data_IF_498177274680
#
_entry.id   IF_498177274680
#
_cell.length_a   1.000
_cell.length_b   1.000
_cell.length_c   1.000
_cell.angle_alpha   90.00
_cell.angle_beta   90.00
_cell.angle_gamma   90.00
#
_symmetry.space_group_name_H-M   'P 1'
#
loop_
_entity.id
_entity.type
_entity.pdbx_description
1 polymer ?
#
# COMPACT_ATOMS: atom_id res chain seq x y z
N UNK A 1 -51.79 43.52 1.86
CA UNK A 1 -51.32 42.26 2.68
C UNK A 1 -50.77 41.26 2.15
N UNK A 2 -51.51 40.34 0.97
CA UNK A 2 -51.18 39.35 0.10
C UNK A 2 -50.19 39.33 -0.65
N UNK A 3 -49.55 40.57 -1.15
CA UNK A 3 -48.69 40.91 -1.96
C UNK A 3 -47.15 41.12 -1.06
N UNK A 4 -47.44 41.49 -0.14
CA UNK A 4 -46.23 41.19 1.01
C UNK A 4 -45.72 40.42 1.52
N UNK A 5 -46.53 39.30 1.95
CA UNK A 5 -46.24 38.00 2.08
C UNK A 5 -45.35 37.12 0.88
N UNK A 6 -46.34 37.55 -0.40
CA UNK A 6 -45.95 36.93 -1.76
C UNK A 6 -43.85 37.59 -1.84
N UNK A 7 -43.56 38.78 -1.54
CA UNK A 7 -42.19 39.28 -1.76
C UNK A 7 -41.28 38.71 -0.56
N UNK A 8 -42.58 38.27 0.57
CA UNK A 8 -41.14 38.06 1.78
C UNK A 8 -40.82 36.14 1.61
N UNK A 9 -42.15 35.55 0.91
CA UNK A 9 -41.89 34.04 0.41
C UNK A 9 -40.40 33.96 -0.73
N UNK A 10 -40.36 35.28 -1.98
CA UNK A 10 -39.53 35.23 -2.67
C UNK A 10 -38.13 35.41 -2.33
N UNK A 11 -38.04 36.31 -1.00
CA UNK A 11 -37.00 36.34 -0.72
C UNK A 11 -36.42 35.63 0.38
N UNK A 12 -37.23 34.83 0.99
CA UNK A 12 -36.64 33.83 1.62
C UNK A 12 -36.49 32.29 0.64
N UNK A 13 -36.81 32.11 -0.54
CA UNK A 13 -36.20 31.18 -1.14
C UNK A 13 -34.79 31.85 -1.99
N UNK A 14 -34.89 32.83 -2.23
CA UNK A 14 -34.04 33.67 -2.82
C UNK A 14 -32.50 33.65 -2.07
N UNK A 15 -32.70 33.69 -0.83
CA UNK A 15 -31.71 33.85 0.42
C UNK A 15 -31.57 32.14 1.02
N UNK A 16 -32.09 31.39 0.50
CA UNK A 16 -31.79 29.75 0.24
C UNK A 16 -30.99 29.16 -0.68
N UNK A 17 -31.55 30.27 -1.71
CA UNK A 17 -30.76 29.35 -3.21
C UNK A 17 -29.00 30.14 -3.28
N UNK A 18 -29.17 31.50 -2.29
CA UNK A 18 -28.06 32.06 -2.63
C UNK A 18 -26.78 31.47 -1.20
N UNK A 19 -27.77 30.95 -0.30
CA UNK A 19 -26.76 30.05 0.68
C UNK A 19 -26.37 28.75 0.49
N UNK A 20 -26.92 28.30 -0.98
CA UNK A 20 -26.33 27.20 -1.46
C UNK A 20 -25.24 27.19 -2.06
N UNK A 21 -23.87 28.39 -1.59
CA UNK A 21 -23.10 27.86 -1.92
C UNK A 21 -22.68 26.50 -1.85
N UNK A 22 -22.51 25.61 -3.20
CA UNK A 22 -21.72 24.47 -3.26
C UNK A 22 -20.43 24.89 -2.73
N UNK A 23 -19.95 24.44 -1.46
CA UNK A 23 -18.86 24.40 -0.63
C UNK A 23 -17.95 23.55 -2.26
N UNK A 24 -17.38 23.98 -3.10
CA UNK A 24 -16.91 23.34 -3.94
C UNK A 24 -15.67 22.74 -3.66
N UNK A 25 -16.29 21.26 -3.45
CA UNK A 25 -15.29 20.16 -2.52
C UNK A 25 -13.86 20.22 -3.19
N UNK A 26 -12.65 20.46 -2.36
CA UNK A 26 -11.76 20.64 -3.19
C UNK A 26 -11.40 19.45 -3.50
N UNK A 27 -10.80 19.03 -4.90
CA UNK A 27 -10.34 17.41 -5.48
C UNK A 27 -9.20 17.11 -4.74
N UNK A 28 -9.17 16.25 -4.12
CA UNK A 28 -7.59 15.64 -3.54
C UNK A 28 -7.55 14.87 -4.21
N UNK A 29 -6.30 14.50 -4.46
CA UNK A 29 -5.76 13.13 -4.53
C UNK A 29 -6.09 11.69 -3.66
N UNK A 30 -7.07 10.86 -3.92
CA UNK A 30 -7.34 9.58 -2.89
C UNK A 30 -6.55 8.34 -3.39
N UNK A 31 -5.95 8.49 -2.57
CA UNK A 31 -4.78 7.45 -2.28
C UNK A 31 -5.07 6.29 -0.88
N UNK A 32 -5.28 5.17 -2.03
CA UNK A 32 -5.79 3.82 -1.43
C UNK A 32 -4.41 3.37 -0.26
N UNK A 33 -4.08 3.81 0.56
CA UNK A 33 -3.10 2.93 1.66
C UNK A 33 -3.42 2.00 2.45
N UNK A 34 -3.18 0.51 2.10
CA UNK A 34 -3.76 -0.44 2.38
C UNK A 34 -4.08 -0.93 3.79
N UNK A 35 -3.71 0.43 4.87
CA UNK A 35 -3.61 0.08 5.91
C UNK A 35 -3.18 1.22 6.71
N UNK A 36 -4.66 2.21 6.09
CA UNK A 36 -4.29 3.92 6.44
C UNK A 36 -4.70 4.00 8.45
N UNK A 37 -3.94 4.03 9.48
CA UNK A 37 -4.40 3.77 10.65
C UNK A 37 -5.39 5.04 10.68
N UNK A 38 -6.00 5.88 10.12
CA UNK A 38 -6.93 6.93 10.19
C UNK A 38 -7.89 7.16 8.77
N UNK A 39 -8.50 6.52 8.33
CA UNK A 39 -9.09 6.95 7.51
C UNK A 39 -10.09 8.52 7.60
N UNK A 40 -9.96 9.15 6.34
CA UNK A 40 -10.47 10.58 6.06
C UNK A 40 -12.00 10.41 6.32
N UNK A 41 -12.78 9.29 6.86
CA UNK A 41 -14.72 9.05 7.08
C UNK A 41 -14.87 9.12 5.76
N UNK A 42 -15.87 8.21 6.02
CA UNK A 42 -17.27 8.07 4.98
C UNK A 42 -17.58 8.92 3.56
N UNK A 43 -18.00 10.26 4.23
CA UNK A 43 -18.56 11.84 3.76
C UNK A 43 -17.39 12.08 2.86
N UNK A 44 -16.07 12.60 3.82
CA UNK A 44 -15.24 12.56 2.64
C UNK A 44 -14.77 11.81 1.19
N UNK A 45 -14.48 10.23 1.13
CA UNK A 45 -14.85 9.77 0.34
C UNK A 45 -15.56 9.85 -0.66
N UNK A 46 -17.03 9.98 -0.24
CA UNK A 46 -18.03 10.23 -1.06
C UNK A 46 -18.56 11.07 -1.71
N UNK A 47 -17.66 12.61 -1.01
CA UNK A 47 -17.68 13.93 -1.80
C UNK A 47 -16.50 13.90 -2.71
N UNK A 48 -15.30 13.25 -2.77
CA UNK A 48 -14.13 13.25 -3.60
C UNK A 48 -14.91 12.71 -4.68
N UNK A 49 -15.40 11.10 -4.41
CA UNK A 49 -16.36 10.17 -5.43
C UNK A 49 -17.28 11.40 -6.21
N UNK A 50 -17.85 12.04 -5.98
CA UNK A 50 -18.82 12.73 -7.07
C UNK A 50 -17.96 14.00 -7.31
N UNK A 51 -17.04 14.41 -6.61
CA UNK A 51 -16.16 15.48 -7.08
C UNK A 51 -15.20 14.89 -8.54
N UNK A 52 -14.81 13.89 -7.77
CA UNK A 52 -13.92 13.31 -9.75
C UNK A 52 -14.87 12.11 -10.61
N UNK A 53 -15.87 12.00 -10.37
CA UNK A 53 -16.83 11.59 -11.00
C UNK A 53 -17.23 12.59 -12.23
N UNK A 54 -17.24 13.84 -11.57
CA UNK A 54 -18.00 15.05 -12.46
C UNK A 54 -16.51 15.22 -13.41
N UNK A 55 -15.05 14.99 -12.83
CA UNK A 55 -14.10 15.20 -13.88
C UNK A 55 -14.15 14.23 -15.18
N UNK A 56 -14.36 12.88 -14.65
CA UNK A 56 -14.39 11.73 -15.71
C UNK A 56 -15.38 12.17 -16.51
N UNK A 57 -16.67 12.92 -16.40
CA UNK A 57 -18.29 13.31 -17.09
C UNK A 57 -17.17 14.38 -18.51
N UNK A 58 -16.58 15.53 -17.71
CA UNK A 58 -16.02 16.38 -18.55
C UNK A 58 -14.87 15.76 -19.25
N UNK A 59 -13.94 14.83 -19.00
CA UNK A 59 -12.74 14.29 -19.66
C UNK A 59 -13.16 12.73 -19.58
N UNK A 60 -13.65 11.87 -20.51
CA UNK A 60 -13.43 10.41 -19.99
C UNK A 60 -11.93 10.11 -20.83
N UNK A 61 -11.33 10.48 -21.12
CA UNK A 61 -9.94 10.15 -21.53
C UNK A 61 -8.93 10.62 -20.23
N UNK A 62 -9.28 11.20 -19.16
CA UNK A 62 -8.58 11.62 -18.25
C UNK A 62 -8.20 10.18 -17.08
N UNK A 63 -6.88 10.01 -17.37
CA UNK A 63 -6.71 8.72 -16.41
C UNK A 63 -6.59 9.13 -14.96
N UNK A 64 -6.28 10.54 -14.62
CA UNK A 64 -6.38 10.59 -13.01
C UNK A 64 -7.53 11.14 -12.79
N UNK A 65 -8.58 11.29 -13.45
CA UNK A 65 -9.94 11.39 -12.56
C UNK A 65 -10.91 9.96 -12.85
N UNK A 66 -10.23 9.22 -13.82
CA UNK A 66 -10.60 7.44 -13.47
C UNK A 66 -9.93 6.93 -12.08
N UNK A 67 -8.46 7.34 -11.61
CA UNK A 67 -8.03 6.66 -10.92
C UNK A 67 -8.31 7.40 -9.47
N UNK A 68 -8.88 8.13 -9.41
CA UNK A 68 -9.29 9.03 -7.83
C UNK A 68 -10.76 8.78 -7.99
N UNK A 69 -11.55 8.99 -8.86
CA UNK A 69 -13.18 8.48 -8.94
C UNK A 69 -12.67 6.97 -8.44
N UNK A 70 -12.15 5.58 -8.62
CA UNK A 70 -12.37 4.46 -8.62
C UNK A 70 -11.50 4.64 -7.03
N UNK A 71 -10.42 4.89 -6.82
CA UNK A 71 -10.43 4.56 -5.34
C UNK A 71 -10.93 5.03 -4.33
N UNK A 72 -11.46 6.58 -4.83
CA UNK A 72 -12.72 6.78 -3.73
C UNK A 72 -14.13 5.60 -3.50
N UNK A 73 -13.83 5.12 -4.75
CA UNK A 73 -15.57 3.84 -4.25
C UNK A 73 -14.72 2.70 -3.92
N UNK A 74 -13.30 2.48 -4.33
CA UNK A 74 -13.24 1.84 -2.95
C UNK A 74 -13.19 1.79 -1.78
N UNK A 75 -12.45 3.38 -1.45
CA UNK A 75 -12.77 3.62 -0.25
C UNK A 75 -14.00 3.66 0.52
N UNK A 76 -15.10 3.81 -0.15
CA UNK A 76 -16.29 4.38 0.32
C UNK A 76 -17.09 2.75 0.46
N UNK A 77 -16.35 1.74 -0.02
CA UNK A 77 -16.57 0.43 -0.13
C UNK A 77 -16.04 -0.44 1.28
N UNK A 78 -14.93 -0.18 1.22
CA UNK A 78 -14.11 -0.89 2.77
C UNK A 78 -14.77 0.24 3.98
N UNK A 79 -15.20 1.37 3.91
CA UNK A 79 -15.67 2.23 5.33
C UNK A 79 -17.27 1.60 5.42
N UNK A 80 -17.78 0.70 4.38
CA UNK A 80 -19.25 0.45 4.70
C UNK A 80 -19.29 -0.63 5.47
N UNK A 81 -20.62 -0.76 6.56
CA UNK A 81 -20.19 -1.84 7.26
C UNK A 81 -21.61 -2.67 6.76
N UNK A 82 -22.35 -1.96 6.57
CA UNK A 82 -24.17 -2.47 6.14
C UNK A 82 -24.08 -3.07 4.81
N UNK A 83 -24.17 -4.58 4.78
CA UNK A 83 -24.05 -5.59 3.74
C UNK A 83 -24.54 -5.44 2.64
N UNK A 84 -25.57 -4.88 2.93
CA UNK A 84 -26.65 -4.56 1.76
C UNK A 84 -26.30 -3.29 0.76
N UNK A 85 -25.91 -2.42 1.32
CA UNK A 85 -25.41 -0.92 1.12
C UNK A 85 -23.70 -1.17 0.42
N UNK A 86 -22.70 -2.26 0.95
CA UNK A 86 -21.46 -2.74 0.68
C UNK A 86 -21.92 -3.26 -0.80
N UNK A 87 -22.80 -4.56 -1.17
CA UNK A 87 -23.31 -4.84 -2.25
C UNK A 87 -23.56 -4.25 -3.12
N UNK A 88 -24.32 -2.97 -3.00
CA UNK A 88 -24.32 -1.75 -3.88
C UNK A 88 -23.53 -1.40 -4.38
N UNK A 89 -22.62 -0.81 -3.70
CA UNK A 89 -21.35 0.30 -3.78
C UNK A 89 -20.67 -1.22 -4.52
N UNK A 90 -20.53 -2.20 -4.05
CA UNK A 90 -19.71 -3.13 -5.36
C UNK A 90 -20.04 -3.57 -6.66
N UNK A 91 -21.44 -3.73 -6.51
CA UNK A 91 -21.82 -3.25 -8.33
C UNK A 91 -21.58 -1.67 -8.83
N UNK A 92 -21.47 -0.94 -8.29
CA UNK A 92 -20.91 0.45 -8.36
C UNK A 92 -19.40 0.42 -9.14
N UNK A 93 -18.73 0.07 -7.96
CA UNK A 93 -17.10 -0.06 -8.50
C UNK A 93 -16.99 -0.84 -9.29
N UNK A 94 -17.30 -1.95 -9.54
CA UNK A 94 -17.30 -2.96 -10.89
C UNK A 94 -18.05 -2.15 -12.04
N UNK A 95 -18.84 -1.48 -12.19
CA UNK A 95 -19.63 -0.45 -13.41
C UNK A 95 -18.51 -0.04 -13.35
N UNK A 96 -17.91 1.21 -12.41
CA UNK A 96 -17.24 2.17 -13.16
C UNK A 96 -15.70 1.70 -13.64
N UNK A 97 -15.10 0.71 -12.96
CA UNK A 97 -14.07 -0.14 -13.53
C UNK A 97 -14.60 -0.65 -15.14
N UNK A 98 -15.40 -1.26 -15.32
CA UNK A 98 -15.64 -1.69 -16.75
C UNK A 98 -15.90 -0.42 -17.69
N UNK A 99 -16.12 0.92 -16.87
CA UNK A 99 -16.55 1.88 -17.67
C UNK A 99 -14.91 2.84 -18.28
N UNK A 100 -13.98 2.44 -17.18
CA UNK A 100 -12.55 2.75 -17.19
C UNK A 100 -11.86 2.25 -17.92
N UNK A 101 -12.09 0.08 -18.20
CA UNK A 101 -11.26 -0.28 -19.24
C UNK A 101 -11.76 0.11 -20.41
N UNK A 102 -12.87 1.00 -20.75
CA UNK A 102 -13.56 1.33 -22.42
C UNK A 102 -12.73 2.40 -22.80
N UNK A 103 -12.33 3.02 -21.86
CA UNK A 103 -12.21 4.83 -21.95
C UNK A 103 -10.42 4.62 -22.22
N UNK A 104 -9.80 4.27 -20.72
CA UNK A 104 -8.41 3.94 -20.73
C UNK A 104 -8.25 2.83 -20.26
N UNK A 105 -8.06 1.92 -21.49
CA UNK A 105 -7.95 0.52 -20.76
C UNK A 105 -6.11 -0.01 -20.84
N UNK A 106 -5.69 1.04 -21.34
CA UNK A 106 -3.58 0.91 -21.45
C UNK A 106 -2.79 1.81 -20.45
N UNK A 107 -3.34 1.59 -19.19
CA UNK A 107 -2.77 2.16 -17.76
C UNK A 107 -2.33 1.30 -16.94
N UNK A 108 -1.18 1.86 -16.36
CA UNK A 108 -0.85 0.77 -15.38
C UNK A 108 -2.05 0.03 -13.80
N UNK A 109 -3.01 1.83 -13.49
CA UNK A 109 -4.08 1.59 -12.78
C UNK A 109 -4.74 0.36 -13.24
N UNK A 110 -5.16 0.05 -14.41
CA UNK A 110 -6.04 -0.66 -15.18
C UNK A 110 -5.66 -2.36 -15.14
N UNK A 111 -4.11 -2.40 -15.57
CA UNK A 111 -3.44 -3.61 -15.51
C UNK A 111 -3.26 -4.41 -13.78
N UNK A 112 -2.96 -3.06 -12.79
CA UNK A 112 -3.42 -4.00 -11.54
C UNK A 112 -4.48 -4.32 -11.28
N UNK A 113 -5.62 -3.45 -11.09
CA UNK A 113 -6.87 -3.60 -10.64
C UNK A 113 -7.15 -5.06 -11.67
N UNK A 114 -6.54 -5.66 -13.06
CA UNK A 114 -6.96 -6.50 -13.58
C UNK A 114 -6.32 -7.93 -13.26
N UNK A 115 -4.52 -7.99 -12.60
CA UNK A 115 -4.28 -8.60 -11.80
C UNK A 115 -4.33 -9.08 -10.47
N UNK A 116 -5.49 -7.81 -9.67
CA UNK A 116 -6.25 -8.50 -8.50
C UNK A 116 -7.27 -8.95 -8.44
N UNK A 117 -7.65 -9.82 -9.75
CA UNK A 117 -8.92 -10.07 -10.26
C UNK A 117 -8.32 -11.17 -11.11
N UNK A 118 -6.87 -11.58 -11.40
CA UNK A 118 -6.80 -12.63 -12.44
C UNK A 118 -6.70 -13.60 -11.18
N UNK A 119 -7.64 -15.03 -12.08
CA UNK A 119 -7.55 -16.05 -11.36
C UNK A 119 -6.70 -16.90 -12.51
N UNK A 120 -6.23 -16.79 -13.48
CA UNK A 120 -5.68 -17.92 -13.65
C UNK A 120 -4.18 -17.26 -14.19
N UNK A 121 -3.00 -18.52 -14.34
CA UNK A 121 -1.81 -17.55 -13.81
C UNK A 121 -1.45 -17.58 -15.57
N UNK A 122 -1.58 -17.87 -16.63
CA UNK A 122 -1.35 -17.78 -17.79
C UNK A 122 -1.51 -16.35 -18.03
N UNK A 123 -3.26 -15.82 -17.69
CA UNK A 123 -3.49 -14.69 -17.56
C UNK A 123 -2.96 -13.41 -17.12
N UNK A 124 -2.06 -14.30 -15.81
CA UNK A 124 -1.72 -13.69 -14.83
C UNK A 124 -0.39 -12.67 -15.41
N UNK A 125 0.80 -14.26 -16.12
CA UNK A 125 1.78 -13.32 -16.90
C UNK A 125 1.86 -12.79 -17.89
N UNK A 126 0.57 -12.36 -18.58
CA UNK A 126 0.14 -11.44 -19.93
C UNK A 126 0.05 -9.94 -19.11
N UNK A 127 -0.44 -10.44 -18.39
CA UNK A 127 -1.11 -8.79 -17.83
C UNK A 127 0.42 -8.24 -16.72
N UNK A 128 1.31 -8.76 -16.07
CA UNK A 128 2.29 -8.63 -15.59
C UNK A 128 3.05 -8.41 -16.84
N UNK A 129 3.50 -8.69 -17.57
CA UNK A 129 4.57 -8.32 -18.96
C UNK A 129 3.53 -6.93 -19.30
N UNK A 130 2.70 -6.60 -19.75
CA UNK A 130 2.34 -5.27 -20.10
C UNK A 130 1.93 -4.44 -19.10
N UNK A 131 2.02 -4.24 -17.81
CA UNK A 131 2.44 -3.85 -16.71
C UNK A 131 3.93 -3.59 -16.64
N UNK A 132 4.84 -4.23 -16.77
CA UNK A 132 6.10 -3.88 -16.57
C UNK A 132 6.63 -3.43 -17.87
N UNK A 133 5.86 -2.99 -19.04
CA UNK A 133 6.17 -2.34 -20.10
C UNK A 133 5.84 -0.92 -19.99
N UNK A 134 5.12 -0.28 -19.22
CA UNK A 134 4.49 0.70 -18.97
C UNK A 134 5.39 1.60 -18.01
N UNK A 135 5.86 2.78 -18.01
CA UNK A 135 6.47 3.53 -17.21
C UNK A 135 5.89 3.87 -16.21
N UNK A 136 6.73 3.59 -14.97
CA UNK A 136 6.82 4.01 -13.67
C UNK A 136 6.42 5.53 -13.37
N UNK A 137 5.22 5.88 -13.31
CA UNK A 137 5.15 7.99 -13.16
C UNK A 137 4.95 7.80 -11.49
N UNK A 138 4.76 6.84 -10.49
CA UNK A 138 4.67 7.40 -8.97
C UNK A 138 5.81 5.87 -8.11
N UNK A 139 5.81 6.75 -7.38
CA UNK A 139 6.52 5.80 -5.77
C UNK A 139 5.58 4.47 -5.86
N UNK A 140 4.10 4.85 -6.18
CA UNK A 140 3.33 3.79 -5.51
C UNK A 140 3.13 2.41 -6.95
N UNK A 141 3.39 2.92 -7.98
CA UNK A 141 4.08 1.92 -9.19
C UNK A 141 5.14 0.86 -8.66
N UNK A 142 6.23 1.74 -8.31
CA UNK A 142 7.09 1.41 -7.72
C UNK A 142 6.92 0.38 -6.74
N UNK A 143 6.25 0.58 -5.54
CA UNK A 143 5.92 -0.03 -4.64
C UNK A 143 5.26 -1.54 -5.16
N UNK A 144 4.23 -1.49 -5.56
CA UNK A 144 3.67 -2.28 -6.26
C UNK A 144 4.11 -2.87 -7.03
N UNK A 145 5.29 -2.64 -7.91
CA UNK A 145 6.00 -3.46 -8.68
C UNK A 145 6.74 -4.46 -7.87
N UNK A 146 7.42 -4.08 -6.82
CA UNK A 146 8.97 -4.26 -6.20
C UNK A 146 7.66 -5.75 -5.51
N UNK A 147 6.62 -5.40 -4.34
CA UNK A 147 5.79 -6.68 -3.64
C UNK A 147 5.28 -7.54 -4.73
N UNK A 148 5.29 -7.13 -6.08
CA UNK A 148 4.60 -8.61 -6.68
C UNK A 148 5.40 -9.03 -7.45
N UNK A 149 6.99 -8.63 -7.57
CA UNK A 149 8.49 -9.55 -7.91
C UNK A 149 8.69 -9.96 -6.59
N UNK A 150 8.62 -9.91 -5.09
CA UNK A 150 9.06 -10.68 -4.08
C UNK A 150 7.93 -11.56 -4.26
N UNK A 151 6.38 -11.72 -4.19
CA UNK A 151 5.73 -12.74 -3.87
C UNK A 151 5.79 -13.43 -4.70
N UNK A 152 6.92 -13.41 -5.83
CA UNK A 152 6.48 -14.02 -6.82
C UNK A 152 8.45 -14.90 -6.75
N UNK A 153 9.61 -14.45 -5.85
CA UNK A 153 10.85 -14.55 -5.63
C UNK A 153 11.31 -14.35 -6.89
N UNK A 154 11.29 -13.00 -7.57
CA UNK A 154 12.03 -12.94 -8.36
C UNK A 154 13.12 -11.58 -8.23
N UNK A 155 14.18 -11.57 -7.40
CA UNK A 155 14.84 -10.77 -6.62
C UNK A 155 15.72 -10.00 -7.92
N UNK A 156 16.64 -10.27 -8.74
CA UNK A 156 17.02 -9.75 -9.61
C UNK A 156 16.31 -8.53 -10.09
N UNK A 157 15.12 -8.60 -10.41
CA UNK A 157 13.86 -7.57 -11.04
C UNK A 157 13.42 -6.79 -9.97
N UNK A 158 13.72 -6.78 -8.80
CA UNK A 158 13.64 -6.21 -7.41
C UNK A 158 14.99 -5.11 -7.84
N UNK A 159 15.82 -5.97 -7.70
CA UNK A 159 17.45 -4.95 -8.04
C UNK A 159 17.28 -4.11 -9.00
N UNK A 160 16.79 -4.30 -10.51
CA UNK A 160 16.63 -3.62 -11.61
C UNK A 160 15.37 -2.15 -11.21
N UNK A 161 14.32 -2.84 -10.75
CA UNK A 161 13.38 -1.57 -10.23
C UNK A 161 13.78 -0.62 -8.97
N UNK A 162 14.46 -1.21 -7.89
CA UNK A 162 15.29 -0.19 -7.41
C UNK A 162 16.41 0.35 -7.70
N UNK A 163 17.19 0.30 -8.64
CA UNK A 163 18.21 0.78 -9.25
C UNK A 163 17.42 2.03 -10.24
N UNK A 164 16.18 1.74 -10.59
CA UNK A 164 15.54 2.72 -11.57
C UNK A 164 14.68 3.65 -10.52
N UNK A 165 14.22 3.22 -9.87
CA UNK A 165 13.46 4.02 -8.79
C UNK A 165 14.63 4.97 -8.11
N UNK A 166 15.60 4.69 -7.70
CA UNK A 166 15.95 5.20 -6.97
C UNK A 166 17.08 6.78 -7.88
N UNK A 167 17.03 6.48 -9.49
CA UNK A 167 17.49 7.19 -10.33
C UNK A 167 16.52 7.91 -10.71
N UNK A 168 15.04 7.78 -11.03
CA UNK A 168 14.26 8.80 -10.95
C UNK A 168 14.31 9.64 -9.82
N UNK A 169 14.33 9.42 -8.04
CA UNK A 169 13.97 10.25 -7.64
C UNK A 169 12.61 10.97 -7.44
N UNK A 170 11.27 9.67 -7.83
CA UNK A 170 10.01 9.30 -7.38
C UNK A 170 10.25 8.52 -5.53
N UNK A 171 10.69 9.49 -5.22
CA UNK A 171 10.71 8.93 -3.50
C UNK A 171 10.19 10.10 -2.72
N UNK A 172 9.96 9.45 -1.43
CA UNK A 172 9.63 10.33 -0.20
C UNK A 172 12.09 10.31 0.07
N UNK A 173 12.12 11.31 0.43
CA UNK A 173 13.25 11.58 1.24
C UNK A 173 13.60 11.40 2.51
N UNK A 174 12.15 11.78 3.34
CA UNK A 174 11.85 11.33 4.53
C UNK A 174 11.74 9.89 5.08
N UNK A 175 10.84 9.12 4.45
CA UNK A 175 10.91 7.68 4.65
C UNK A 175 12.13 7.03 4.21
N UNK A 176 12.67 7.71 2.95
CA UNK A 176 14.09 6.96 2.76
C UNK A 176 14.87 7.30 4.02
N UNK A 177 15.34 8.40 4.87
CA UNK A 177 15.90 8.63 5.88
C UNK A 177 15.64 7.79 7.01
N UNK A 178 14.58 8.33 6.88
CA UNK A 178 13.86 7.22 8.54
C UNK A 178 14.02 5.81 8.01
N UNK A 179 14.01 4.79 7.07
CA UNK A 179 14.88 3.57 6.98
C UNK A 179 16.26 3.74 6.90
N UNK A 180 16.80 4.56 6.47
CA UNK A 180 18.62 4.88 6.69
C UNK A 180 18.79 4.50 7.83
N UNK A 181 18.26 5.07 8.88
CA UNK A 181 18.45 5.41 10.44
C UNK A 181 17.74 4.01 11.06
N UNK A 182 16.99 2.91 10.54
CA UNK A 182 16.74 1.79 10.91
C UNK A 182 17.94 0.58 10.36
N UNK A 183 18.50 1.08 9.51
CA UNK A 183 19.76 0.33 8.89
C UNK A 183 21.03 0.46 9.65
N UNK A 184 21.19 2.33 9.92
CA UNK A 184 22.61 2.27 10.38
C UNK A 184 23.17 2.24 11.71
N UNK A 185 24.08 1.76 11.92
CA UNK A 185 24.55 0.77 13.03
C UNK A 185 24.36 -0.79 13.03
N UNK A 186 23.49 -1.17 12.36
CA UNK A 186 23.66 -2.82 12.46
C UNK A 186 24.79 -3.59 11.88
N UNK A 187 25.01 -4.85 12.40
CA UNK A 187 26.63 -5.26 12.44
C UNK A 187 26.35 -5.82 11.32
N UNK A 188 27.55 -5.87 10.50
CA UNK A 188 27.55 -6.50 9.31
C UNK A 188 27.02 -8.21 9.40
N UNK A 189 26.24 -8.90 8.16
CA UNK A 189 25.59 -10.24 8.38
C UNK A 189 24.62 -9.69 9.29
N UNK A 190 24.09 -8.78 9.72
CA UNK A 190 22.89 -8.80 10.32
C UNK A 190 21.29 -8.96 9.22
N UNK A 191 20.39 -9.61 10.26
CA UNK A 191 19.06 -9.77 9.67
C UNK A 191 18.31 -8.74 10.42
N UNK A 192 17.57 -8.32 9.06
CA UNK A 192 16.51 -7.10 9.77
C UNK A 192 15.39 -7.37 9.07
N UNK A 193 14.19 -7.85 9.94
CA UNK A 193 12.90 -7.89 9.68
C UNK A 193 12.05 -6.40 9.56
N UNK A 194 11.68 -6.34 8.28
CA UNK A 194 10.63 -5.39 8.11
C UNK A 194 9.18 -5.45 7.98
N UNK A 195 8.56 -4.90 8.77
CA UNK A 195 7.11 -5.14 9.34
C UNK A 195 6.14 -4.66 8.60
N UNK A 196 6.54 -3.82 7.54
CA UNK A 196 5.31 -2.92 6.83
C UNK A 196 6.14 -2.86 5.24
N UNK A 197 5.55 -3.26 4.41
CA UNK A 197 5.55 -3.48 3.00
C UNK A 197 6.51 -1.49 2.27
N UNK A 198 5.80 -0.84 2.54
CA UNK A 198 6.16 0.57 2.37
C UNK A 198 7.59 0.43 2.83
N UNK A 199 7.94 0.40 4.01
CA UNK A 199 9.50 0.51 4.52
C UNK A 199 10.20 -0.81 4.20
N UNK A 200 9.63 -1.97 3.69
CA UNK A 200 10.44 -2.88 2.77
C UNK A 200 10.73 -2.72 1.56
N UNK A 201 10.09 -1.78 0.97
CA UNK A 201 10.53 -1.55 -0.27
C UNK A 201 11.65 -0.41 -0.38
N UNK A 202 11.38 0.66 0.66
CA UNK A 202 12.35 1.28 0.92
C UNK A 202 13.66 1.14 1.74
N UNK A 203 13.68 0.00 2.36
CA UNK A 203 15.38 -0.78 2.83
C UNK A 203 15.61 -1.54 0.94
N UNK A 204 14.87 -2.02 0.30
CA UNK A 204 15.40 -2.33 -0.50
C UNK A 204 15.84 -1.10 -1.44
N UNK A 205 15.36 -0.60 -1.49
CA UNK A 205 15.68 0.85 -2.22
C UNK A 205 17.15 1.19 -1.86
N UNK A 206 17.19 1.38 -0.70
CA UNK A 206 18.85 1.66 0.02
C UNK A 206 19.32 0.58 -0.33
N UNK A 207 19.14 -0.54 -0.58
CA UNK A 207 19.94 -1.94 -0.47
C UNK A 207 20.67 -1.88 -2.53
N UNK A 208 19.95 -1.85 -3.29
CA UNK A 208 20.08 -2.42 -4.65
C UNK A 208 20.14 -0.61 -5.11
N UNK A 209 19.18 0.25 -4.87
CA UNK A 209 18.95 1.29 -5.53
C UNK A 209 20.37 2.23 -4.96
N UNK A 210 20.79 2.19 -3.84
CA UNK A 210 21.70 3.48 -3.68
C UNK A 210 22.78 2.59 -3.41
N UNK A 211 22.88 1.19 -3.06
CA UNK A 211 23.80 0.22 -2.90
C UNK A 211 24.82 0.62 -1.68
N UNK A 212 24.05 0.28 -0.62
CA UNK A 212 24.25 0.72 0.76
C UNK A 212 24.14 -0.77 1.31
N UNK A 213 24.30 -0.56 2.85
CA UNK A 213 23.97 -2.07 3.53
C UNK A 213 23.96 -3.31 2.77
N UNK A 214 25.04 -3.71 1.94
CA UNK A 214 25.03 -4.84 1.00
C UNK A 214 25.34 -5.92 2.26
N UNK A 215 25.63 -5.85 2.97
CA UNK A 215 25.66 -7.02 3.92
C UNK A 215 24.41 -7.34 4.89
N UNK A 216 23.60 -6.55 4.94
CA UNK A 216 22.60 -6.78 5.69
C UNK A 216 21.38 -7.59 4.93
N UNK A 217 21.05 -8.82 5.56
CA UNK A 217 19.75 -8.95 4.78
C UNK A 217 18.45 -8.73 5.26
N UNK A 218 17.74 -8.07 4.57
CA UNK A 218 16.52 -7.48 4.38
C UNK A 218 15.39 -8.42 4.20
N UNK A 219 14.48 -9.37 5.58
CA UNK A 219 13.49 -10.19 5.31
C UNK A 219 12.10 -9.07 5.68
N UNK A 220 10.97 -9.90 4.82
CA UNK A 220 9.43 -9.38 5.20
C UNK A 220 9.00 -10.20 6.15
N UNK A 221 8.60 -9.76 7.14
CA UNK A 221 8.19 -10.13 8.13
C UNK A 221 6.92 -11.21 7.94
N UNK A 222 6.09 -10.96 6.92
CA UNK A 222 4.88 -11.66 6.20
C UNK A 222 5.54 -13.34 5.85
N UNK A 223 6.94 -13.19 5.27
CA UNK A 223 7.36 -14.19 5.33
C UNK A 223 7.36 -15.57 6.17
N UNK A 224 7.44 -14.96 7.24
CA UNK A 224 7.15 -16.31 8.54
C UNK A 224 6.29 -16.60 8.83
N UNK A 225 5.21 -15.95 8.12
CA UNK A 225 3.48 -15.94 8.68
C UNK A 225 3.21 -17.42 7.36
N UNK A 226 3.79 -17.79 6.48
CA UNK A 226 3.92 -19.19 5.85
C UNK A 226 5.09 -20.49 5.85
N UNK A 227 4.11 -21.25 6.46
CA UNK A 227 5.02 -22.16 6.60
C UNK A 227 6.03 -23.22 5.95
N UNK A 228 5.68 -22.88 4.64
CA UNK A 228 6.30 -23.34 3.96
C UNK A 228 7.86 -22.78 3.25
N UNK A 229 7.89 -21.30 3.29
CA UNK A 229 8.69 -20.54 3.37
C UNK A 229 9.49 -20.40 4.64
N UNK A 230 9.19 -20.57 5.64
CA UNK A 230 9.74 -20.64 6.64
C UNK A 230 10.85 -21.68 6.78
N UNK A 231 10.78 -22.86 6.39
CA UNK A 231 11.64 -23.56 6.91
C UNK A 231 13.27 -23.36 5.62
N UNK A 232 13.00 -22.99 4.44
CA UNK A 232 13.45 -22.44 3.26
C UNK A 232 14.51 -21.18 3.40
N UNK A 233 13.72 -20.58 3.60
CA UNK A 233 14.09 -19.18 4.52
C UNK A 233 15.44 -19.19 5.45
N UNK A 234 14.73 -19.80 6.76
CA UNK A 234 16.06 -20.34 7.68
C UNK A 234 17.08 -20.97 7.56
N UNK A 235 17.08 -21.92 6.41
CA UNK A 235 18.01 -22.87 5.40
C UNK A 235 19.30 -21.76 4.89
N UNK A 236 18.93 -21.09 3.98
CA UNK A 236 19.30 -20.21 3.32
C UNK A 236 19.73 -18.70 4.27
N UNK A 237 19.38 -18.56 5.48
CA UNK A 237 20.36 -18.01 6.23
C UNK A 237 21.62 -18.61 7.35
N UNK A 238 21.31 -19.61 7.06
CA UNK A 238 21.87 -20.96 7.29
C UNK A 238 22.18 -21.07 9.13
N UNK A 239 20.46 -20.95 9.56
CA UNK A 239 20.25 -21.05 10.76
C UNK A 239 19.16 -22.79 10.88
N UNK A 240 19.55 -23.35 11.86
CA UNK A 240 19.21 -24.58 11.59
C UNK A 240 17.74 -24.49 12.84
N UNK A 241 16.64 -25.10 12.28
CA UNK A 241 15.59 -24.86 12.74
C UNK A 241 15.04 -25.58 14.20
N UNK A 242 15.95 -26.10 14.88
CA UNK A 242 16.06 -26.47 16.21
C UNK A 242 16.22 -25.38 16.71
N UNK A 243 17.43 -24.18 16.09
CA UNK A 243 17.83 -23.42 17.04
C UNK A 243 16.58 -21.89 17.10
N UNK A 244 15.60 -22.07 16.38
CA UNK A 244 14.66 -21.28 16.26
C UNK A 244 13.56 -21.12 17.17
N UNK A 245 13.79 -19.82 17.88
CA UNK A 245 12.38 -19.25 18.94
C UNK A 245 11.09 -20.12 18.21
N UNK A 246 10.25 -20.73 18.45
CA UNK A 246 8.81 -21.34 17.83
C UNK A 246 8.11 -19.71 17.72
N UNK A 247 7.83 -19.34 16.18
CA UNK A 247 7.56 -18.24 15.88
C UNK A 247 5.93 -18.15 16.37
N UNK A 248 5.47 -19.25 16.88
CA UNK A 248 3.85 -19.31 17.18
C UNK A 248 3.28 -19.06 18.47
N UNK A 249 4.98 -19.77 19.11
CA UNK A 249 5.28 -19.36 20.68
C UNK A 249 5.32 -18.04 21.24
N UNK A 250 6.22 -17.34 20.06
CA UNK A 250 6.44 -15.92 20.00
C UNK A 250 5.90 -14.94 19.45
N UNK A 251 4.67 -15.13 18.37
CA UNK A 251 3.50 -14.55 18.03
C UNK A 251 2.14 -14.65 18.86
N UNK A 252 2.90 -15.13 20.07
CA UNK A 252 1.29 -15.58 21.00
C UNK A 252 0.34 -16.31 20.50
N UNK A 253 -0.08 -17.48 20.68
CA UNK A 253 -1.02 -18.41 19.63
C UNK A 253 -2.37 -17.51 19.88
N UNK A 254 -2.67 -16.44 20.35
CA UNK A 254 -4.24 -15.95 20.15
C UNK A 254 -3.98 -14.79 19.80
N UNK A 255 -4.47 -13.52 18.35
CA UNK A 255 -4.60 -12.72 17.64
C UNK A 255 -4.89 -11.43 17.98
N UNK A 256 -4.99 -11.82 20.12
CA UNK A 256 -5.41 -10.62 20.96
C UNK A 256 -4.04 -9.92 21.86
N UNK A 257 -3.41 -9.24 21.20
CA UNK A 257 -2.65 -8.29 21.96
C UNK A 257 -1.38 -8.86 21.88
N UNK A 258 -0.68 -8.82 21.50
CA UNK A 258 1.04 -9.10 21.70
C UNK A 258 1.35 -7.61 22.78
N UNK A 259 1.38 -8.47 23.78
CA UNK A 259 1.73 -8.15 25.11
C UNK A 259 3.26 -8.32 25.36
N UNK A 260 4.47 -8.10 24.63
CA UNK A 260 5.87 -8.49 25.61
C UNK A 260 6.41 -8.15 26.46
N UNK A 261 6.34 -9.34 26.98
CA UNK A 261 7.34 -9.45 28.49
C UNK A 261 9.11 -9.47 28.04
N UNK A 262 9.09 -8.50 28.81
CA UNK A 262 10.67 -7.75 28.15
C UNK A 262 11.90 -8.85 28.58
N UNK A 263 11.48 -9.53 29.61
CA UNK A 263 12.10 -10.41 30.96
C UNK A 263 13.03 -11.75 30.11
N UNK A 264 11.80 -12.50 29.19
CA UNK A 264 11.96 -13.68 28.98
C UNK A 264 12.37 -14.02 27.37
N UNK A 265 12.28 -12.43 26.61
CA UNK A 265 12.68 -12.84 25.32
C UNK A 265 14.55 -12.80 25.22
N UNK A 266 15.12 -13.78 24.21
CA UNK A 266 16.15 -13.57 24.00
C UNK A 266 16.27 -12.39 23.97
N UNK A 267 17.71 -12.03 23.86
CA UNK A 267 18.08 -10.50 23.54
C UNK A 267 17.45 -9.47 22.44
N UNK A 268 16.29 -9.36 22.39
CA UNK A 268 16.21 -8.65 21.18
C UNK A 268 16.47 -6.79 21.40
N UNK A 269 17.50 -6.33 21.31
CA UNK A 269 17.52 -4.68 21.60
C UNK A 269 16.43 -4.35 20.10
N UNK A 270 15.32 -3.85 20.78
CA UNK A 270 14.53 -2.87 19.77
C UNK A 270 14.98 -1.90 20.44
N UNK A 271 15.26 -0.48 19.22
CA UNK A 271 14.21 0.55 19.50
C UNK A 271 13.34 0.40 19.93
N UNK A 272 12.61 1.47 20.77
CA UNK A 272 11.30 1.60 20.86
C UNK A 272 10.60 2.53 19.58
N UNK A 273 10.39 1.07 18.46
CA UNK A 273 9.94 1.51 17.16
C UNK A 273 8.83 0.14 16.82
N UNK A 274 7.35 0.39 17.17
CA UNK A 274 6.77 -0.57 17.01
C UNK A 274 6.75 -1.17 15.16
N UNK A 275 7.51 -1.45 14.54
CA UNK A 275 7.40 -1.68 13.48
C UNK A 275 8.88 -2.46 12.48
N UNK A 276 10.00 -1.98 13.61
CA UNK A 276 10.99 -2.70 12.92
C UNK A 276 11.67 -3.61 14.18
N UNK A 277 12.05 -5.00 13.70
CA UNK A 277 12.73 -6.11 14.31
C UNK A 277 14.08 -6.19 13.81
N UNK A 278 14.95 -6.25 14.28
CA UNK A 278 16.35 -6.92 14.19
C UNK A 278 16.71 -7.89 14.66
N UNK A 279 16.88 -9.35 14.31
CA UNK A 279 17.52 -10.04 14.92
C UNK A 279 19.68 -10.06 14.38
N UNK A 280 20.16 -9.90 15.54
CA UNK A 280 21.38 -10.42 15.48
C UNK A 280 22.27 -11.73 15.52
N UNK A 281 22.11 -12.40 14.92
CA UNK A 281 22.82 -13.65 14.74
C UNK A 281 24.45 -13.52 14.74
N UNK A 282 25.04 -14.01 15.82
CA UNK A 282 26.27 -14.44 16.17
C UNK A 282 26.55 -15.80 14.84
N UNK A 283 27.26 -15.52 13.80
CA UNK A 283 27.54 -16.69 12.92
C UNK A 283 29.27 -17.04 13.74
N UNK A 284 29.25 -18.05 14.32
CA UNK A 284 30.37 -18.69 15.02
C UNK A 284 30.61 -19.26 14.12
N UNK A 285 31.16 -18.87 12.84
CA UNK A 285 32.39 -19.85 12.23
C UNK A 285 33.50 -20.15 12.52
N UNK A 286 33.59 -21.31 12.84
CA UNK A 286 35.04 -22.18 13.53
C UNK A 286 35.99 -21.42 11.95
N UNK A 287 37.02 -20.81 12.65
CA UNK A 287 38.16 -20.56 12.27
C UNK A 287 39.06 -21.70 11.25
#
# INVERSE_FOLDING_TARGET
MKQFIYILFLLVSFGQALFAQSVETELLEVRLLERMPFPLGKDWYQAQKEGWKAEVMKDKKDVRAWENYLSACDAEYWEETDSLQKQKLDKERHKAFRKMQKCVPDTRFCYQRLLDQAKDKKKEEVLLQKLFSLKRTSELDYVNDIIRCQRAGQTDKIKEICKEWYSSGLYSHDLLSYCYNELVGLQENAIFVSGAYATLCYHYLLQYGAGLFKNVQIVDADDFNHPSSESEFWREIGMDSEELPDWKTMAGGNSKSCSWDSETSPKWKGRNNPGAWYLTVKKNRPV
#
